data_IF_506446717108
#
_entry.id   IF_506446717108
#
_cell.length_a   1.000
_cell.length_b   1.000
_cell.length_c   1.000
_cell.angle_alpha   90.00
_cell.angle_beta   90.00
_cell.angle_gamma   90.00
#
_symmetry.space_group_name_H-M   'P 1'
#
loop_
_entity.id
_entity.type
_entity.pdbx_description
1 polymer ?
#
# COMPACT_ATOMS: atom_id res chain seq x y z
N UNK A 1 62.71 27.66 57.79
CA UNK A 1 63.82 27.04 57.67
C UNK A 1 63.04 25.13 57.29
N UNK A 2 63.30 24.81 55.94
CA UNK A 2 63.63 23.57 55.42
C UNK A 2 62.39 23.66 54.34
N UNK A 3 62.32 22.89 53.04
CA UNK A 3 62.96 22.95 52.09
C UNK A 3 61.91 22.34 50.84
N UNK A 4 62.36 22.84 49.63
CA UNK A 4 62.70 21.81 48.93
C UNK A 4 61.42 20.86 48.82
N UNK A 5 61.11 20.81 47.48
CA UNK A 5 61.35 20.70 46.25
C UNK A 5 60.62 20.08 45.01
N UNK A 6 60.74 20.44 43.64
CA UNK A 6 60.39 20.14 42.50
C UNK A 6 58.78 20.06 41.87
N UNK A 7 58.70 20.35 40.83
CA UNK A 7 57.79 21.11 39.42
C UNK A 7 58.83 19.50 38.68
N UNK A 8 58.34 19.48 37.28
CA UNK A 8 56.64 19.66 37.28
C UNK A 8 56.42 18.22 36.36
N UNK A 9 54.68 17.30 36.47
CA UNK A 9 54.43 16.00 36.10
C UNK A 9 53.47 16.81 34.84
N UNK A 10 53.70 16.86 33.61
CA UNK A 10 52.81 16.82 32.38
C UNK A 10 52.01 16.38 32.26
N UNK A 11 50.52 16.03 32.13
CA UNK A 11 49.57 15.42 31.85
C UNK A 11 48.94 15.93 30.70
N UNK A 12 48.49 14.34 29.69
CA UNK A 12 48.48 14.68 28.90
C UNK A 12 46.99 14.85 28.12
N UNK A 13 47.04 16.21 27.42
CA UNK A 13 45.88 16.25 26.46
C UNK A 13 45.37 15.32 25.93
N UNK A 14 44.06 14.98 26.72
CA UNK A 14 43.00 13.93 26.48
C UNK A 14 42.41 14.21 24.65
N UNK A 15 42.57 14.04 23.77
CA UNK A 15 42.20 13.78 22.95
C UNK A 15 41.02 13.24 22.49
N UNK A 16 40.07 14.00 22.35
CA UNK A 16 38.26 13.87 21.80
C UNK A 16 37.96 13.20 20.73
N UNK A 17 38.28 11.69 20.53
CA UNK A 17 37.84 11.05 19.77
C UNK A 17 36.11 10.89 19.26
N UNK A 18 36.30 10.97 17.89
CA UNK A 18 34.70 11.37 17.17
C UNK A 18 34.76 9.92 16.69
N UNK A 19 33.18 9.31 17.19
CA UNK A 19 32.64 8.14 16.82
C UNK A 19 31.39 8.53 17.06
N UNK A 20 30.29 8.03 16.95
CA UNK A 20 30.07 6.90 15.97
C UNK A 20 28.95 7.69 14.87
N UNK A 21 29.65 7.94 13.38
CA UNK A 21 28.03 8.47 12.50
C UNK A 21 27.33 6.80 12.60
N UNK A 22 26.00 6.87 12.73
CA UNK A 22 24.99 6.22 12.26
C UNK A 22 25.22 5.84 10.71
N UNK A 23 25.16 4.69 10.12
CA UNK A 23 25.33 4.33 9.02
C UNK A 23 23.89 4.13 8.67
N UNK A 24 23.56 5.39 7.87
CA UNK A 24 22.31 5.28 7.13
C UNK A 24 22.71 4.26 6.24
N UNK A 25 21.70 3.28 6.03
CA UNK A 25 21.62 2.33 5.43
C UNK A 25 20.91 2.51 3.91
N UNK A 26 21.68 3.44 2.80
CA UNK A 26 21.48 3.73 2.13
C UNK A 26 21.14 2.37 0.68
N UNK A 27 19.86 2.00 1.04
CA UNK A 27 19.20 1.21 -0.21
C UNK A 27 19.22 1.61 -1.77
N UNK A 28 20.41 1.32 -2.36
CA UNK A 28 20.86 1.62 -3.40
C UNK A 28 19.84 1.23 -4.64
N UNK A 29 19.97 2.47 -5.50
CA UNK A 29 18.99 2.50 -6.47
C UNK A 29 18.78 1.24 -7.29
N UNK A 30 20.15 0.69 -6.75
CA UNK A 30 20.00 -1.19 -8.05
C UNK A 30 19.21 -2.20 -7.28
N UNK A 31 19.21 -2.09 -5.85
CA UNK A 31 17.80 -3.25 -5.43
C UNK A 31 16.43 -2.44 -5.51
N UNK A 32 15.98 -1.07 -4.88
CA UNK A 32 14.77 -0.98 -6.22
C UNK A 32 14.66 -1.39 -7.25
N UNK A 33 15.41 -0.82 -8.29
CA UNK A 33 15.34 -1.32 -10.03
C UNK A 33 15.61 -2.82 -9.95
N UNK A 34 15.94 -3.48 -9.39
CA UNK A 34 15.95 -5.37 -9.47
C UNK A 34 14.65 -5.59 -8.69
N UNK A 35 14.55 -5.23 -7.57
CA UNK A 35 12.50 -5.51 -7.11
C UNK A 35 11.90 -4.86 -8.19
N UNK A 36 11.83 -3.92 -8.86
CA UNK A 36 10.83 -3.44 -9.61
C UNK A 36 10.95 -4.61 -11.02
N UNK A 37 11.65 -5.03 -11.53
CA UNK A 37 12.40 -5.67 -12.68
C UNK A 37 11.77 -7.56 -12.28
N UNK A 38 11.49 -7.78 -11.05
CA UNK A 38 11.22 -9.11 -10.66
C UNK A 38 9.40 -8.84 -10.66
N UNK A 39 8.65 -7.68 -10.09
CA UNK A 39 7.00 -7.04 -9.96
C UNK A 39 6.80 -7.33 -12.02
N UNK A 40 7.56 -7.20 -12.37
CA UNK A 40 6.85 -6.56 -13.90
C UNK A 40 6.05 -8.27 -14.48
N UNK A 41 6.92 -9.56 -13.87
CA UNK A 41 6.50 -10.66 -14.10
C UNK A 41 5.02 -11.22 -13.49
N UNK A 42 4.18 -10.25 -12.72
CA UNK A 42 2.79 -10.24 -12.48
C UNK A 42 1.71 -9.47 -12.99
N UNK A 43 2.74 -8.15 -13.99
CA UNK A 43 1.68 -7.63 -14.91
C UNK A 43 1.44 -7.85 -16.28
N UNK A 44 0.19 -7.67 -16.26
CA UNK A 44 -0.20 -7.78 -17.94
C UNK A 44 0.61 -7.55 -18.92
N UNK A 45 0.46 -8.06 -19.88
CA UNK A 45 1.72 -7.61 -21.27
C UNK A 45 1.05 -6.20 -21.91
N UNK A 46 -0.54 -6.40 -21.66
CA UNK A 46 -0.86 -4.68 -22.25
C UNK A 46 0.17 -3.17 -21.74
N UNK A 47 -0.26 -2.26 -22.90
CA UNK A 47 0.72 -0.85 -22.38
C UNK A 47 -0.21 -0.47 -21.37
N UNK A 48 -1.52 -0.45 -21.64
CA UNK A 48 -2.21 -0.03 -20.18
C UNK A 48 -1.53 -0.46 -19.08
N UNK A 49 -1.65 -1.46 -18.71
CA UNK A 49 -1.15 -2.89 -17.53
C UNK A 49 0.13 -1.71 -17.21
N UNK A 50 1.18 -2.20 -18.09
CA UNK A 50 2.40 -1.37 -17.78
C UNK A 50 2.34 0.07 -17.49
N UNK A 51 1.71 0.73 -18.32
CA UNK A 51 1.96 2.29 -17.60
C UNK A 51 1.28 2.40 -16.34
N UNK A 52 -0.02 1.48 -16.09
CA UNK A 52 -0.40 1.90 -14.68
C UNK A 52 0.27 1.19 -13.77
N UNK A 53 1.10 0.27 -13.45
CA UNK A 53 2.11 -0.29 -12.79
C UNK A 53 3.24 0.60 -12.74
N UNK A 54 3.77 1.53 -13.70
CA UNK A 54 4.50 2.36 -13.74
C UNK A 54 4.02 3.60 -12.68
N UNK A 55 3.28 4.07 -13.24
CA UNK A 55 1.92 4.95 -12.24
C UNK A 55 2.32 4.59 -10.76
N UNK A 56 1.98 3.76 -10.39
CA UNK A 56 2.22 2.74 -8.66
C UNK A 56 3.58 3.28 -8.25
N UNK A 57 4.12 2.38 -9.20
CA UNK A 57 5.80 2.37 -8.87
C UNK A 57 6.33 4.28 -8.62
N UNK A 58 5.98 5.25 -9.28
CA UNK A 58 5.94 6.18 -9.64
C UNK A 58 5.42 7.33 -8.13
N UNK A 59 4.78 6.41 -7.56
CA UNK A 59 4.16 7.22 -6.57
C UNK A 59 4.78 6.58 -5.15
N UNK A 60 6.00 5.91 -4.74
CA UNK A 60 6.62 5.73 -4.25
C UNK A 60 6.09 5.22 -3.36
N UNK A 61 5.03 4.57 -2.73
CA UNK A 61 4.40 3.30 -1.80
C UNK A 61 5.51 2.37 -1.00
N UNK A 62 4.87 2.17 0.13
CA UNK A 62 6.42 0.98 0.56
C UNK A 62 5.61 -0.30 -0.35
N UNK A 63 7.28 -0.93 -0.38
CA UNK A 63 6.74 -2.15 -1.48
C UNK A 63 5.63 -3.48 -1.09
N UNK A 64 5.50 -2.98 0.02
CA UNK A 64 4.76 -4.41 0.89
C UNK A 64 3.39 -3.80 0.60
N UNK A 65 2.64 -2.45 0.18
CA UNK A 65 1.44 -1.90 -0.15
C UNK A 65 1.27 -2.43 -1.98
N UNK A 66 2.57 -2.47 -2.74
CA UNK A 66 2.42 -2.83 -4.20
C UNK A 66 2.51 -4.39 -4.02
N UNK A 67 3.08 -4.94 -3.22
CA UNK A 67 2.64 -6.59 -3.34
C UNK A 67 1.30 -6.94 -3.28
N UNK A 68 0.75 -6.10 -1.87
CA UNK A 68 -0.82 -6.29 -2.20
C UNK A 68 -1.68 -5.84 -3.42
N UNK A 69 -1.42 -4.63 -3.95
CA UNK A 69 -2.23 -4.76 -4.64
C UNK A 69 -2.32 -5.88 -5.94
N UNK A 70 -0.79 -6.24 -6.37
CA UNK A 70 -0.71 -6.91 -7.23
C UNK A 70 -1.68 -8.75 -6.63
N UNK A 71 -1.21 -8.73 -5.42
CA UNK A 71 -2.18 -9.97 -4.68
C UNK A 71 -3.37 -9.98 -5.24
N UNK A 72 -3.63 -9.05 -4.64
CA UNK A 72 -5.70 -8.51 -4.76
C UNK A 72 -5.90 -8.72 -6.44
N UNK A 73 -4.52 -8.06 -7.24
CA UNK A 73 -5.11 -8.29 -9.09
C UNK A 73 -5.54 -9.76 -9.07
N UNK A 74 -4.49 -10.66 -8.85
CA UNK A 74 -4.39 -12.07 -9.24
C UNK A 74 -5.59 -12.56 -8.36
N UNK A 75 -5.62 -12.13 -7.26
CA UNK A 75 -6.69 -12.74 -6.72
C UNK A 75 -8.42 -12.49 -7.42
N UNK A 76 -8.24 -11.33 -7.55
CA UNK A 76 -9.78 -10.43 -8.15
C UNK A 76 -9.45 -11.67 -9.83
N UNK A 77 -8.75 -11.84 -10.42
CA UNK A 77 -8.57 -12.35 -11.75
C UNK A 77 -8.98 -13.69 -11.74
N UNK A 78 -8.23 -14.55 -10.77
CA UNK A 78 -8.31 -15.69 -10.36
C UNK A 78 -10.26 -15.79 -9.59
N UNK A 79 -10.59 -15.09 -9.43
CA UNK A 79 -12.29 -15.51 -9.32
C UNK A 79 -12.77 -15.07 -10.20
N UNK A 80 -12.33 -13.60 -11.17
CA UNK A 80 -13.75 -13.42 -12.48
C UNK A 80 -13.00 -14.93 -13.57
N UNK A 81 -11.82 -15.52 -13.56
CA UNK A 81 -12.17 -16.73 -14.41
C UNK A 81 -12.84 -17.72 -13.64
N UNK A 82 -12.82 -18.07 -12.84
CA UNK A 82 -13.61 -18.98 -11.61
C UNK A 82 -15.18 -19.04 -12.32
N UNK A 83 -15.58 -17.81 -11.82
CA UNK A 83 -16.84 -17.04 -12.37
C UNK A 83 -17.53 -17.16 -13.87
N UNK A 84 -16.51 -17.22 -14.43
CA UNK A 84 -16.58 -16.93 -16.05
C UNK A 84 -17.15 -15.33 -16.43
N UNK A 85 -16.48 -14.32 -15.50
CA UNK A 85 -16.90 -12.85 -15.83
C UNK A 85 -16.46 -12.26 -16.61
N UNK A 86 -16.97 -11.37 -17.45
CA UNK A 86 -16.51 -10.15 -18.43
C UNK A 86 -14.83 -9.76 -18.02
N UNK A 87 -14.82 -9.13 -16.93
CA UNK A 87 -13.74 -8.69 -16.01
C UNK A 87 -12.69 -9.66 -16.55
N UNK A 88 -12.55 -11.20 -16.29
CA UNK A 88 -11.40 -11.71 -16.05
C UNK A 88 -10.40 -11.06 -17.55
N UNK A 89 -9.31 -11.80 -17.12
CA UNK A 89 -8.22 -11.08 -17.37
C UNK A 89 -8.19 -9.32 -18.25
N UNK A 90 -9.36 -8.87 -18.17
CA UNK A 90 -9.43 -7.32 -18.58
C UNK A 90 -8.44 -6.60 -17.78
N UNK A 91 -7.49 -5.86 -18.46
CA UNK A 91 -6.89 -4.40 -18.15
C UNK A 91 -7.40 -3.23 -16.88
N UNK A 92 -9.03 -3.23 -17.11
CA UNK A 92 -9.09 -2.13 -16.46
C UNK A 92 -9.62 -3.05 -14.27
N UNK A 93 -9.57 -4.40 -14.95
CA UNK A 93 -9.39 -5.01 -13.34
C UNK A 93 -8.18 -5.07 -12.73
N UNK A 94 -6.77 -4.98 -14.18
CA UNK A 94 -5.75 -4.65 -13.50
C UNK A 94 -5.39 -3.31 -12.60
N UNK A 95 -6.04 -2.43 -13.71
CA UNK A 95 -5.79 -1.11 -13.20
C UNK A 95 -6.54 -0.92 -12.07
N UNK A 96 -7.82 -1.31 -11.59
CA UNK A 96 -8.69 -1.16 -10.44
C UNK A 96 -7.60 -1.78 -9.19
N UNK A 97 -7.25 -3.36 -9.01
CA UNK A 97 -6.30 -3.10 -8.90
C UNK A 97 -5.24 -2.77 -8.19
N UNK A 98 -4.10 -2.72 -9.04
CA UNK A 98 -2.95 -2.27 -9.32
C UNK A 98 -3.13 -0.20 -8.51
N UNK A 99 -4.06 0.13 -8.30
CA UNK A 99 -4.47 1.39 -8.15
C UNK A 99 -5.19 1.80 -7.04
N UNK A 100 -5.41 0.71 -6.16
CA UNK A 100 -6.55 0.87 -5.05
C UNK A 100 -5.98 1.38 -3.74
N UNK A 101 -4.94 1.13 -3.67
CA UNK A 101 -4.28 1.85 -2.81
C UNK A 101 -3.19 3.03 -2.91
N UNK A 102 -3.34 3.72 -4.29
CA UNK A 102 -2.46 4.80 -4.55
C UNK A 102 -2.62 5.97 -3.97
N UNK A 103 -3.78 6.05 -3.49
CA UNK A 103 -4.44 7.74 -2.46
C UNK A 103 -3.78 7.47 -1.43
N UNK A 104 -2.89 6.27 -0.72
CA UNK A 104 -1.84 6.28 0.39
C UNK A 104 -0.76 6.69 0.58
N UNK A 105 -0.26 7.18 -0.82
CA UNK A 105 0.97 7.75 -1.36
C UNK A 105 0.81 8.86 -0.90
N UNK A 106 2.17 9.60 -0.66
CA UNK A 106 2.24 11.16 -0.21
C UNK A 106 1.83 11.58 -1.38
N UNK A 107 2.18 11.88 -2.51
CA UNK A 107 2.10 12.58 -3.96
C UNK A 107 0.53 12.32 -4.30
N UNK A 108 -0.25 11.91 -3.96
CA UNK A 108 -1.61 11.76 -3.72
C UNK A 108 -2.75 11.88 -2.02
N UNK A 109 -1.63 12.65 -1.17
CA UNK A 109 -2.46 12.55 -0.14
C UNK A 109 -2.59 14.26 -0.14
N UNK A 110 -4.10 14.52 -0.91
CA UNK A 110 -5.30 15.22 -1.33
C UNK A 110 -5.96 15.57 -0.11
N UNK A 111 -7.10 16.57 -0.14
CA UNK A 111 -7.89 16.77 1.40
C UNK A 111 -9.18 15.80 1.20
N UNK A 112 -8.71 14.63 0.23
CA UNK A 112 -10.23 13.38 0.66
C UNK A 112 -9.81 12.50 1.50
N UNK A 113 -10.74 11.31 1.38
CA UNK A 113 -9.95 9.58 2.27
C UNK A 113 -8.98 9.57 1.15
N UNK A 114 -8.29 8.42 1.28
CA UNK A 114 -7.26 8.00 0.66
C UNK A 114 -8.02 7.21 -0.43
N UNK A 115 -9.29 6.54 -0.70
CA UNK A 115 -10.30 5.51 -1.67
C UNK A 115 -10.51 6.62 -2.26
N UNK A 116 -10.97 7.96 -2.31
CA UNK A 116 -11.22 8.66 -3.29
C UNK A 116 -10.20 9.41 -4.01
N UNK A 117 -8.95 9.70 -3.35
CA UNK A 117 -7.96 9.99 -3.88
C UNK A 117 -7.05 9.30 -5.13
N UNK A 118 -7.25 7.47 -4.16
CA UNK A 118 -6.77 6.72 -5.20
C UNK A 118 -7.57 6.55 -6.85
N UNK A 119 -9.06 6.82 -6.30
CA UNK A 119 -9.90 6.55 -7.43
C UNK A 119 -9.90 7.89 -8.30
N UNK A 120 -9.19 9.11 -7.75
CA UNK A 120 -9.56 10.19 -8.48
C UNK A 120 -7.87 10.00 -9.48
N UNK A 121 -6.93 9.70 -8.94
CA UNK A 121 -5.40 9.42 -9.51
C UNK A 121 -5.85 8.06 -10.91
N UNK A 122 -6.49 7.08 -10.76
CA UNK A 122 -6.61 6.13 -11.80
C UNK A 122 -7.73 7.14 -12.82
N UNK A 123 -8.73 7.33 -12.12
CA UNK A 123 -9.57 7.57 -13.17
C UNK A 123 -8.85 9.13 -14.46
N UNK A 124 -8.03 9.90 -13.86
CA UNK A 124 -7.17 10.82 -14.86
C UNK A 124 -6.21 10.18 -15.45
N UNK A 125 -5.36 8.88 -14.97
CA UNK A 125 -4.67 7.99 -15.44
C UNK A 125 -5.24 7.83 -16.83
N UNK A 126 -6.54 7.02 -16.26
CA UNK A 126 -7.37 6.45 -17.57
C UNK A 126 -7.17 7.39 -18.99
N UNK A 127 -8.01 8.72 -18.69
CA UNK A 127 -8.36 10.19 -18.95
C UNK A 127 -7.07 10.23 -20.08
N UNK A 128 -5.61 10.30 -19.36
CA UNK A 128 -4.33 10.56 -19.69
C UNK A 128 -4.08 9.27 -21.11
N UNK A 129 -4.83 7.82 -21.08
CA UNK A 129 -4.63 6.72 -21.93
C UNK A 129 -5.76 6.66 -22.46
N UNK A 130 -6.69 7.62 -22.86
CA UNK A 130 -7.16 8.11 -23.70
C UNK A 130 -8.42 7.04 -23.78
N UNK A 131 -8.56 6.42 -22.79
CA UNK A 131 -9.84 5.73 -22.50
C UNK A 131 -11.03 6.52 -22.20
N UNK A 132 -12.43 5.32 -22.22
CA UNK A 132 -13.54 6.40 -22.04
C UNK A 132 -13.78 6.78 -20.84
N UNK A 133 -14.63 7.68 -20.77
CA UNK A 133 -15.47 8.53 -19.22
C UNK A 133 -16.22 7.38 -18.52
N UNK A 134 -17.17 6.48 -19.49
CA UNK A 134 -17.47 4.90 -18.45
C UNK A 134 -16.64 4.06 -18.18
N UNK A 135 -15.44 3.96 -18.87
CA UNK A 135 -14.16 3.26 -18.29
C UNK A 135 -13.65 3.49 -17.06
N UNK A 136 -13.20 4.80 -17.21
CA UNK A 136 -12.49 5.72 -15.87
C UNK A 136 -13.54 6.05 -14.73
N UNK A 137 -14.76 6.22 -14.67
CA UNK A 137 -15.92 6.04 -13.91
C UNK A 137 -16.21 4.41 -13.23
N UNK A 138 -16.16 3.44 -14.06
CA UNK A 138 -16.12 2.25 -13.68
C UNK A 138 -14.89 1.66 -12.36
N UNK A 139 -13.64 2.29 -12.66
CA UNK A 139 -12.43 1.88 -11.86
C UNK A 139 -12.69 3.24 -11.15
N UNK A 140 -13.24 4.07 -11.11
CA UNK A 140 -13.34 4.90 -9.88
C UNK A 140 -13.72 4.32 -9.40
N UNK A 141 -15.56 3.92 -9.54
CA UNK A 141 -16.25 3.20 -8.67
C UNK A 141 -15.78 2.06 -7.37
N UNK A 142 -14.98 1.30 -8.65
CA UNK A 142 -14.20 0.26 -7.88
C UNK A 142 -13.15 -0.02 -6.93
N UNK A 143 -12.70 1.81 -6.85
CA UNK A 143 -11.86 2.10 -6.16
C UNK A 143 -11.88 2.70 -5.01
N UNK A 144 -12.86 3.75 -5.39
CA UNK A 144 -13.62 4.49 -4.07
C UNK A 144 -14.29 4.03 -2.97
N UNK A 145 -15.05 2.84 -3.61
CA UNK A 145 -15.86 1.37 -2.46
C UNK A 145 -15.10 0.66 -2.44
N UNK A 146 -14.08 0.14 -2.91
CA UNK A 146 -13.51 -1.15 -1.92
C UNK A 146 -13.36 -1.53 -0.21
N UNK A 147 -13.57 -0.23 0.16
CA UNK A 147 -13.51 -0.32 1.90
C UNK A 147 -15.25 -0.27 2.32
N UNK A 148 -15.84 -0.32 1.37
CA UNK A 148 -17.03 -0.22 2.05
C UNK A 148 -18.06 -1.25 2.10
N UNK A 149 -18.39 -2.34 2.85
CA UNK A 149 -18.95 -3.52 3.27
C UNK A 149 -20.30 -3.49 2.93
N UNK A 150 -21.12 -4.50 1.57
CA UNK A 150 -22.35 -4.45 1.16
C UNK A 150 -22.86 -3.44 0.44
N UNK A 151 -21.84 -2.86 -0.15
CA UNK A 151 -21.81 -1.58 -1.45
C UNK A 151 -21.41 -2.08 -2.71
N UNK A 152 -20.01 -2.30 -2.44
CA UNK A 152 -18.67 -2.46 -3.56
C UNK A 152 -19.08 -4.05 -3.86
N UNK A 153 -19.79 -4.93 -2.94
CA UNK A 153 -20.49 -6.27 -3.70
C UNK A 153 -21.24 -6.25 -4.37
N UNK A 154 -22.33 -5.37 -4.72
CA UNK A 154 -23.35 -4.73 -5.47
C UNK A 154 -23.76 -4.05 -6.40
N UNK A 155 -22.74 -2.63 -6.61
CA UNK A 155 -22.75 -2.27 -6.86
C UNK A 155 -22.26 -1.60 -8.76
N UNK A 156 -20.94 -2.64 -9.03
CA UNK A 156 -20.56 -3.65 -10.20
C UNK A 156 -19.81 -4.35 -10.32
N UNK A 157 -19.68 -5.26 -11.32
CA UNK A 157 -19.18 -6.49 -11.06
C UNK A 157 -17.87 -6.57 -11.06
N UNK A 158 -16.92 -5.60 -11.88
CA UNK A 158 -15.82 -4.48 -11.25
C UNK A 158 -15.56 -4.48 -10.16
N UNK A 159 -16.47 -3.57 -9.05
CA UNK A 159 -16.02 -3.26 -7.94
C UNK A 159 -16.09 -4.57 -7.13
N UNK A 160 -16.91 -5.59 -7.31
CA UNK A 160 -17.71 -6.78 -6.71
C UNK A 160 -16.26 -7.31 -6.38
N UNK A 161 -15.73 -7.51 -7.98
CA UNK A 161 -14.01 -8.48 -7.71
C UNK A 161 -13.09 -7.75 -7.10
N UNK A 162 -12.54 -6.39 -7.68
CA UNK A 162 -11.39 -6.06 -6.54
C UNK A 162 -11.98 -6.09 -5.02
N UNK A 163 -12.64 -5.70 -4.37
CA UNK A 163 -13.60 -5.91 -3.22
C UNK A 163 -13.28 -7.44 -2.54
N UNK A 164 -13.70 -8.01 -2.82
CA UNK A 164 -12.95 -9.66 -2.97
C UNK A 164 -11.91 -9.78 -3.16
N UNK A 165 -10.95 -9.67 -3.56
CA UNK A 165 -9.33 -9.77 -4.56
C UNK A 165 -8.88 -9.14 -2.90
N UNK A 166 -9.47 -7.81 -2.23
CA UNK A 166 -9.32 -7.29 -0.62
C UNK A 166 -9.50 -8.20 0.28
N UNK A 167 -10.66 -8.63 0.36
CA UNK A 167 -11.12 -9.76 1.35
C UNK A 167 -10.30 -10.58 1.15
N UNK A 168 -9.91 -11.55 0.06
CA UNK A 168 -9.45 -12.67 0.11
C UNK A 168 -8.27 -12.63 0.71
N UNK A 169 -7.58 -11.75 0.20
CA UNK A 169 -5.97 -10.95 1.13
C UNK A 169 -5.81 -11.00 2.52
N UNK A 170 -6.94 -10.48 2.98
CA UNK A 170 -7.08 -9.81 4.11
C UNK A 170 -8.27 -10.40 5.42
N UNK A 171 -8.81 -11.67 5.00
CA UNK A 171 -9.81 -12.33 5.66
C UNK A 171 -9.58 -13.31 5.43
N UNK A 172 -8.95 -14.08 6.60
CA UNK A 172 -9.28 -15.81 6.18
C UNK A 172 -10.28 -16.07 6.27
N UNK A 173 -11.75 -15.83 6.62
CA UNK A 173 -12.98 -16.24 6.47
C UNK A 173 -13.64 -16.57 4.82
N UNK A 174 -13.49 -15.40 4.47
CA UNK A 174 -13.31 -14.80 3.45
C UNK A 174 -13.09 -16.11 1.95
N UNK A 175 -10.87 -16.01 2.11
CA UNK A 175 -10.97 -17.02 2.09
C UNK A 175 -11.13 -18.41 1.85
N UNK A 176 -11.12 -18.78 2.95
CA UNK A 176 -11.95 -20.21 2.94
C UNK A 176 -13.13 -20.38 2.17
N UNK A 177 -14.47 -18.93 2.42
CA UNK A 177 -15.43 -19.58 1.99
C UNK A 177 -15.53 -19.46 0.54
N UNK A 178 -14.51 -19.01 -0.17
CA UNK A 178 -14.09 -19.10 -1.64
C UNK A 178 -13.31 -20.07 -2.09
N UNK A 179 -12.59 -20.97 -1.45
CA UNK A 179 -11.93 -21.80 -1.68
C UNK A 179 -10.35 -21.68 -2.34
N UNK A 180 -9.85 -19.81 -1.44
CA UNK A 180 -9.29 -19.35 -2.12
C UNK A 180 -7.53 -20.04 -1.65
N UNK A 181 -7.46 -20.78 -0.51
CA UNK A 181 -6.28 -20.98 0.53
C UNK A 181 -5.39 -21.47 0.04
N UNK A 182 -5.43 -22.47 -1.52
CA UNK A 182 -4.08 -22.83 -1.99
C UNK A 182 -3.74 -21.96 -3.53
N UNK A 183 -4.70 -20.92 -3.70
CA UNK A 183 -3.93 -20.21 -4.80
C UNK A 183 -3.71 -18.67 -4.16
N UNK A 184 -3.79 -18.55 -2.72
CA UNK A 184 -3.25 -17.40 -2.51
C UNK A 184 -2.09 -17.50 -1.33
N UNK A 185 -2.21 -19.02 -1.31
CA UNK A 185 -0.64 -19.37 -0.48
C UNK A 185 0.44 -19.44 -1.78
N UNK A 186 -0.15 -19.84 -2.89
CA UNK A 186 0.69 -19.66 -3.91
C UNK A 186 1.30 -18.14 -4.20
N UNK A 187 0.63 -17.28 -4.04
CA UNK A 187 0.78 -16.41 -4.41
C UNK A 187 1.36 -15.48 -3.72
N UNK A 188 1.46 -15.80 -1.99
CA UNK A 188 1.89 -14.93 -1.14
C UNK A 188 3.89 -15.50 -0.98
N UNK A 189 3.87 -16.44 -1.72
CA UNK A 189 5.25 -17.14 -1.91
C UNK A 189 6.00 -16.38 -2.84
N UNK A 190 5.63 -15.87 -3.62
CA UNK A 190 6.44 -15.13 -4.81
C UNK A 190 5.75 -13.07 -4.67
N UNK A 191 5.07 -13.30 -4.14
CA UNK A 191 4.52 -11.31 -3.27
C UNK A 191 4.63 -11.84 -1.78
N UNK A 192 5.17 -11.85 -0.69
CA UNK A 192 5.22 -11.22 0.17
C UNK A 192 4.50 -10.69 1.26
N UNK A 193 3.90 -11.02 1.98
CA UNK A 193 3.19 -10.20 2.87
C UNK A 193 3.47 -8.62 3.85
N UNK A 194 5.07 -9.06 3.54
CA UNK A 194 5.33 -7.71 4.38
C UNK A 194 4.82 -6.78 5.43
N UNK A 195 4.33 -7.72 6.54
CA UNK A 195 3.14 -6.84 7.70
C UNK A 195 2.41 -5.80 6.50
N UNK A 196 1.60 -5.85 5.84
CA UNK A 196 0.72 -5.08 5.20
C UNK A 196 -0.54 -4.47 5.75
N UNK A 197 -0.89 -5.26 6.72
CA UNK A 197 -2.13 -4.53 7.78
C UNK A 197 -1.54 -3.58 8.59
N UNK A 198 0.00 -3.83 8.77
CA UNK A 198 -0.02 -2.32 9.84
C UNK A 198 0.72 -1.52 8.88
N UNK A 199 1.56 -2.16 7.75
CA UNK A 199 2.02 -0.53 7.06
C UNK A 199 1.17 0.30 6.25
N UNK A 200 -0.46 -0.50 6.14
CA UNK A 200 -1.23 0.43 4.94
C UNK A 200 -1.92 0.56 6.16
N UNK A 201 -2.44 0.14 7.23
CA UNK A 201 -3.07 1.03 8.33
C UNK A 201 -2.24 2.43 9.03
N UNK A 202 -1.23 1.83 8.67
CA UNK A 202 -0.39 3.16 9.28
C UNK A 202 0.00 4.83 8.69
N UNK A 203 -0.25 4.23 7.27
CA UNK A 203 -0.24 5.36 6.57
C UNK A 203 -1.44 6.07 6.34
N UNK A 204 -2.52 5.38 5.59
CA UNK A 204 -3.82 5.33 6.44
C UNK A 204 -3.91 6.80 7.67
N UNK A 205 -3.95 6.68 8.71
CA UNK A 205 -4.16 6.80 10.21
C UNK A 205 -2.71 8.12 10.30
N UNK A 206 -1.79 8.06 9.71
CA UNK A 206 -0.65 9.22 9.38
C UNK A 206 -1.24 10.45 8.46
N UNK A 207 -1.81 10.10 7.51
CA UNK A 207 -2.98 10.54 6.48
C UNK A 207 -3.81 11.56 7.36
N UNK A 208 -5.06 10.73 8.22
CA UNK A 208 -5.81 11.39 9.45
C UNK A 208 -5.14 11.82 10.04
N UNK A 209 -4.13 11.70 10.75
CA UNK A 209 -3.57 12.84 11.97
C UNK A 209 -2.65 13.80 11.54
N UNK A 210 -2.73 14.41 10.40
CA UNK A 210 -2.06 15.48 9.33
C UNK A 210 -3.43 16.23 9.29
N UNK A 211 -4.55 15.37 8.48
CA UNK A 211 -5.73 16.07 8.11
C UNK A 211 -7.36 14.83 8.60
N UNK A 212 -7.61 15.49 9.66
CA UNK A 212 -8.63 14.95 10.55
C UNK A 212 -9.92 14.40 9.35
N UNK A 213 -10.10 15.26 8.61
CA UNK A 213 -11.25 15.10 7.45
C UNK A 213 -11.02 14.18 5.94
N UNK A 214 -10.02 13.32 5.86
CA UNK A 214 -9.97 11.78 5.17
C UNK A 214 -10.46 11.20 6.09
N UNK A 215 -10.29 11.32 7.23
CA UNK A 215 -11.07 10.29 8.19
C UNK A 215 -12.58 10.42 8.68
N UNK A 216 -13.69 10.78 7.53
CA UNK A 216 -15.25 11.13 7.85
C UNK A 216 -15.94 9.99 8.79
N UNK A 217 -16.56 10.17 9.65
CA UNK A 217 -17.27 9.24 10.50
C UNK A 217 -18.08 8.11 9.49
N UNK A 218 -18.10 6.86 10.07
CA UNK A 218 -18.13 5.86 9.62
C UNK A 218 -17.49 5.09 8.07
N UNK A 219 -16.34 6.03 8.13
CA UNK A 219 -16.03 5.37 7.32
C UNK A 219 -14.45 3.94 7.42
N UNK A 220 -14.05 3.14 6.88
CA UNK A 220 -12.25 2.60 7.40
C UNK A 220 -11.86 3.32 7.80
N UNK A 221 -10.87 4.27 7.41
CA UNK A 221 -9.89 5.09 7.56
C UNK A 221 -10.01 5.81 9.02
N UNK A 222 -11.54 6.12 9.36
CA UNK A 222 -11.75 6.45 10.73
C UNK A 222 -11.93 5.53 11.82
N UNK A 223 -12.02 3.94 11.71
CA UNK A 223 -12.06 3.17 12.46
C UNK A 223 -10.49 3.68 12.74
N UNK A 224 -9.66 3.12 11.80
CA UNK A 224 -8.03 2.76 12.47
C UNK A 224 -7.74 4.39 12.83
N UNK A 225 -8.55 5.69 12.78
CA UNK A 225 -8.26 6.83 13.41
C UNK A 225 -8.42 6.59 14.51
N UNK A 226 -9.72 6.14 14.90
CA UNK A 226 -9.79 6.41 16.08
C UNK A 226 -9.81 5.54 17.25
N UNK A 227 -9.58 3.98 16.76
CA UNK A 227 -8.57 3.17 17.64
C UNK A 227 -7.14 3.53 17.67
N UNK A 228 -6.59 4.33 16.62
CA UNK A 228 -5.15 5.10 16.90
C UNK A 228 -5.49 5.95 18.12
N UNK A 229 -6.22 6.66 18.02
CA UNK A 229 -5.98 8.14 18.81
C UNK A 229 -6.77 7.54 20.54
N UNK A 230 -7.35 6.12 20.57
CA UNK A 230 -7.39 5.40 21.80
C UNK A 230 -6.48 4.65 22.43
N UNK A 231 -5.20 4.12 21.22
CA UNK A 231 -4.33 3.47 21.91
C UNK A 231 -2.92 4.56 21.22
N UNK A 232 -2.56 5.53 22.02
CA UNK A 232 -1.00 6.14 21.02
C UNK A 232 -0.18 5.29 21.52
N UNK A 233 0.19 4.56 21.96
CA UNK A 233 1.48 3.74 22.71
C UNK A 233 1.23 2.66 21.70
N UNK A 234 0.39 2.11 21.47
CA UNK A 234 0.13 0.63 20.42
C UNK A 234 0.86 0.90 19.33
N UNK A 235 1.75 0.09 19.04
CA UNK A 235 2.83 -0.43 18.08
C UNK A 235 2.87 -1.66 17.22
N UNK A 236 1.49 -2.14 17.16
CA UNK A 236 1.10 -3.55 16.34
C UNK A 236 0.41 -3.46 15.36
N UNK A 237 -0.09 -4.48 14.61
CA UNK A 237 -1.48 -3.90 13.87
C UNK A 237 -2.54 -3.25 14.07
N UNK A 238 -2.93 -2.36 13.67
CA UNK A 238 -4.02 -1.27 14.22
C UNK A 238 -5.28 -2.01 14.38
N UNK A 239 -5.50 -2.04 16.06
CA UNK A 239 -6.85 -2.88 16.22
C UNK A 239 -7.76 -3.00 15.54
N UNK A 240 -8.08 -1.95 14.73
CA UNK A 240 -9.43 -1.79 14.17
C UNK A 240 -9.60 -2.14 12.23
N UNK A 241 -8.39 -3.11 12.26
CA UNK A 241 -7.34 -3.25 10.67
C UNK A 241 -8.51 -4.44 10.20
#
# INVERSE_FOLDING_TARGET
>A
MCGRSAAPGAEPSLAVKPETTLSHSHSSDSDAATGSQSLRAFVPASALCAAAFDLVMSAALPLTIVHHSLRVYLLANWLAQREKSEWADSDLLFVACICHDIGAAQVHNGPQRFEVEGADAAANFLRGQSRSEAEAHEVWTAIALHTSPGIAERITPLARLVRLGVLIDFRPATRAALDAEAYAKSIEAKLPRLDIEKILGDAVVQQALQNPAKAPAASWPNNLYKSHLENPEWTGVNRAF
#
